data_IF_907824953569
#
_entry.id   IF_907824953569
#
_cell.length_a   1.000
_cell.length_b   1.000
_cell.length_c   1.000
_cell.angle_alpha   90.00
_cell.angle_beta   90.00
_cell.angle_gamma   90.00
#
_symmetry.space_group_name_H-M   'P 1'
#
loop_
_entity.id
_entity.type
_entity.pdbx_description
1 polymer ?
#
# COMPACT_ATOMS: atom_id res chain seq x y z
N UNK A 1 -15.21 -22.19 16.15
CA UNK A 1 -14.39 -22.50 14.92
C UNK A 1 -14.71 -21.87 13.67
N UNK A 2 -14.26 -21.12 13.00
CA UNK A 2 -14.58 -20.83 11.57
C UNK A 2 -14.11 -21.15 10.18
N UNK A 3 -14.78 -21.52 9.41
CA UNK A 3 -14.71 -23.18 8.41
C UNK A 3 -13.70 -22.35 7.22
N UNK A 4 -13.20 -23.43 6.72
CA UNK A 4 -11.86 -23.80 5.94
C UNK A 4 -12.19 -22.66 4.53
N UNK A 5 -13.73 -22.39 4.42
CA UNK A 5 -14.11 -21.93 3.38
C UNK A 5 -13.96 -20.27 3.54
N UNK A 6 -13.88 -19.90 5.19
CA UNK A 6 -13.85 -18.24 5.61
C UNK A 6 -12.22 -17.98 5.86
N UNK A 7 -11.11 -18.65 5.93
CA UNK A 7 -9.82 -18.91 6.10
C UNK A 7 -9.17 -18.85 4.24
N UNK A 8 -9.89 -19.57 3.30
CA UNK A 8 -9.71 -19.55 2.14
C UNK A 8 -10.01 -18.09 1.57
N UNK A 9 -11.20 -17.94 2.08
CA UNK A 9 -12.20 -16.14 1.31
C UNK A 9 -11.06 -15.47 2.33
N UNK A 10 -10.40 -14.89 3.68
CA UNK A 10 -9.86 -14.24 4.04
C UNK A 10 -8.61 -14.36 3.26
N UNK A 11 -7.75 -15.42 3.17
CA UNK A 11 -6.36 -15.83 2.62
C UNK A 11 -6.52 -14.94 0.55
N UNK A 12 -7.74 -14.69 0.26
CA UNK A 12 -7.44 -14.14 -0.68
C UNK A 12 -7.88 -12.33 -0.92
N UNK A 13 -8.75 -11.97 0.31
CA UNK A 13 -8.75 -10.49 0.49
C UNK A 13 -7.25 -9.99 1.60
N UNK A 14 -6.27 -10.92 1.74
CA UNK A 14 -5.24 -10.48 3.00
C UNK A 14 -3.61 -10.87 1.55
N UNK A 15 -3.81 -10.54 0.27
CA UNK A 15 -2.84 -11.17 -0.63
C UNK A 15 -2.57 -9.64 -1.21
N UNK A 16 -1.61 -8.95 -0.21
CA UNK A 16 -0.67 -7.80 -0.79
C UNK A 16 -0.60 -8.94 -1.93
N UNK A 17 -0.55 -8.07 -3.18
CA UNK A 17 0.16 -8.40 -4.34
C UNK A 17 1.96 -8.74 -3.97
N UNK A 18 1.67 -10.10 -4.75
CA UNK A 18 3.63 -10.17 -4.50
C UNK A 18 4.70 -9.07 -4.90
N UNK A 19 3.75 -8.52 -5.94
CA UNK A 19 4.69 -7.25 -6.63
C UNK A 19 5.21 -6.00 -5.28
N UNK A 20 3.90 -5.87 -4.98
CA UNK A 20 3.99 -4.67 -3.81
C UNK A 20 4.46 -5.40 -2.68
N UNK A 21 4.52 -6.35 -2.36
CA UNK A 21 5.35 -7.20 -1.21
C UNK A 21 6.86 -7.14 -1.32
N UNK A 22 7.04 -7.42 -2.70
CA UNK A 22 8.47 -7.26 -3.41
C UNK A 22 9.08 -5.90 -3.72
N UNK A 23 8.23 -4.78 -3.42
CA UNK A 23 8.24 -3.26 -3.41
C UNK A 23 9.05 -3.11 -2.15
N UNK A 24 7.67 -3.23 -1.30
CA UNK A 24 7.98 -3.36 0.24
C UNK A 24 9.09 -3.67 1.11
N UNK A 25 9.41 -4.60 0.69
CA UNK A 25 10.46 -5.40 1.18
C UNK A 25 11.65 -4.93 0.61
N UNK A 26 11.85 -4.53 -0.78
CA UNK A 26 13.33 -4.20 -1.30
C UNK A 26 13.55 -2.81 -0.53
N UNK A 27 12.44 -1.70 0.00
CA UNK A 27 12.24 -0.59 0.10
C UNK A 27 11.89 -0.51 1.68
N UNK A 28 12.23 -1.70 2.36
CA UNK A 28 11.77 -1.74 4.13
C UNK A 28 12.68 -0.78 5.24
N UNK A 29 13.39 -0.11 4.63
CA UNK A 29 14.22 0.85 5.30
C UNK A 29 13.12 2.08 5.20
N UNK A 30 12.99 2.51 3.90
CA UNK A 30 12.39 3.38 3.49
C UNK A 30 10.68 3.62 4.06
N UNK A 31 10.20 2.40 3.88
CA UNK A 31 8.71 2.39 4.55
C UNK A 31 8.40 2.09 5.88
N UNK A 32 9.20 1.64 6.41
CA UNK A 32 9.82 2.04 7.91
C UNK A 32 9.81 3.75 8.38
N UNK A 33 10.19 4.15 8.23
CA UNK A 33 10.57 6.08 8.05
C UNK A 33 9.50 6.30 8.09
N UNK A 34 8.57 5.61 6.59
CA UNK A 34 7.69 6.77 6.55
C UNK A 34 6.94 6.20 7.45
N UNK A 35 6.47 4.63 8.15
CA UNK A 35 5.48 4.24 9.16
C UNK A 35 5.66 5.10 10.41
N UNK A 36 6.40 5.60 10.86
CA UNK A 36 7.11 5.74 11.87
C UNK A 36 7.02 7.79 11.90
N UNK A 37 6.36 7.54 11.03
CA UNK A 37 6.02 9.80 10.78
C UNK A 37 7.89 10.16 10.75
N UNK A 38 8.87 9.00 10.39
CA UNK A 38 9.76 10.03 10.36
C UNK A 38 9.90 10.47 9.21
N UNK A 39 9.91 10.47 7.80
CA UNK A 39 9.82 11.22 6.14
C UNK A 39 8.34 11.18 5.75
N UNK A 40 8.24 12.06 4.81
CA UNK A 40 6.88 11.65 4.66
C UNK A 40 7.52 10.84 2.90
N UNK A 41 6.47 10.73 2.02
CA UNK A 41 6.76 9.46 0.82
C UNK A 41 7.37 10.15 0.13
N UNK A 42 7.03 11.70 -0.30
CA UNK A 42 7.68 12.48 -1.15
C UNK A 42 9.33 12.35 -0.90
N UNK A 43 9.92 12.39 0.16
CA UNK A 43 11.32 12.34 0.47
C UNK A 43 12.05 10.94 0.19
N UNK A 44 10.85 10.11 -0.45
CA UNK A 44 11.27 8.42 -0.41
C UNK A 44 11.20 8.48 -1.79
N UNK A 45 11.33 9.37 -3.42
CA UNK A 45 11.49 9.17 -4.23
C UNK A 45 11.59 8.01 -4.93
N UNK A 46 12.11 7.43 -4.55
CA UNK A 46 12.25 5.59 -4.80
C UNK A 46 11.12 4.87 -4.74
N UNK A 47 10.65 4.66 -3.20
CA UNK A 47 9.81 3.88 -2.83
C UNK A 47 8.39 4.09 -3.47
N UNK A 48 8.51 5.74 -3.09
CA UNK A 48 7.13 6.45 -4.01
C UNK A 48 6.98 6.14 -5.41
N UNK A 49 7.60 6.41 -6.19
CA UNK A 49 8.06 5.26 -7.60
C UNK A 49 7.48 4.32 -8.22
N UNK A 50 7.59 3.62 -7.01
CA UNK A 50 7.86 2.05 -7.53
C UNK A 50 6.53 1.92 -6.94
N UNK A 51 6.09 2.04 -5.81
CA UNK A 51 4.52 2.02 -5.58
C UNK A 51 3.16 2.90 -6.40
N UNK A 52 3.86 4.22 -6.82
CA UNK A 52 3.04 4.69 -8.38
C UNK A 52 3.23 4.14 -9.13
N UNK A 53 3.93 3.18 -10.10
CA UNK A 53 4.15 2.48 -10.97
C UNK A 53 3.56 1.16 -10.80
N UNK A 54 3.30 0.40 -9.25
CA UNK A 54 2.01 -0.73 -9.24
C UNK A 54 0.89 0.11 -9.18
N UNK A 55 0.41 1.32 -8.81
CA UNK A 55 -0.95 1.28 -8.02
C UNK A 55 -1.81 2.30 -9.69
N UNK A 56 -0.49 3.01 -10.67
CA UNK A 56 -0.81 3.54 -11.33
C UNK A 56 -2.29 3.34 -12.17
N UNK A 57 -2.40 1.92 -12.70
CA UNK A 57 -3.33 1.24 -13.41
C UNK A 57 -4.70 1.19 -12.51
N UNK A 58 -4.73 0.83 -11.00
CA UNK A 58 -5.55 1.08 -10.39
C UNK A 58 -6.44 2.36 -10.05
N UNK A 59 -4.95 3.15 -10.03
CA UNK A 59 -5.89 4.60 -9.69
C UNK A 59 -6.74 5.43 -10.51
N UNK A 60 -7.94 6.04 -9.81
CA UNK A 60 -8.85 6.78 -10.54
C UNK A 60 -7.94 7.70 -11.91
N UNK A 61 -8.47 7.84 -13.37
CA UNK A 61 -6.84 8.93 -13.70
C UNK A 61 -7.26 10.31 -13.59
N UNK A 62 -8.50 10.71 -12.69
CA UNK A 62 -8.60 12.24 -12.36
C UNK A 62 -7.55 12.45 -10.91
N UNK A 63 -7.47 11.21 -10.31
CA UNK A 63 -6.04 11.28 -9.37
C UNK A 63 -4.61 11.38 -10.04
N UNK A 64 -4.49 10.06 -10.71
CA UNK A 64 -3.53 10.44 -11.68
C UNK A 64 -2.75 11.20 -12.50
N UNK A 65 -3.77 12.15 -12.44
CA UNK A 65 -3.46 13.71 -12.94
C UNK A 65 -3.54 14.53 -12.27
N UNK A 66 -3.65 13.98 -10.67
CA UNK A 66 -4.06 15.58 -9.63
C UNK A 66 -5.05 16.49 -10.33
N UNK A 67 -6.08 16.24 -11.08
CA UNK A 67 -7.65 16.81 -11.06
C UNK A 67 -8.39 16.77 -10.51
N UNK A 68 -8.61 15.73 -9.43
CA UNK A 68 -9.47 14.93 -8.71
C UNK A 68 -9.20 14.90 -7.13
N UNK A 69 -8.03 14.69 -6.76
CA UNK A 69 -7.65 14.22 -5.88
C UNK A 69 -5.45 14.20 -5.81
N UNK A 70 -4.79 14.38 -5.04
CA UNK A 70 -3.55 13.70 -4.85
C UNK A 70 -3.37 12.34 -5.00
N UNK A 71 -2.60 12.12 -5.85
CA UNK A 71 -1.81 10.44 -6.08
C UNK A 71 -1.04 9.99 -5.13
N UNK A 72 -0.41 10.79 -3.86
CA UNK A 72 0.31 10.75 -3.43
C UNK A 72 -0.02 10.38 -2.08
N UNK A 73 -1.31 11.83 -1.78
CA UNK A 73 -2.51 11.07 -0.72
C UNK A 73 -2.85 10.00 -0.65
N UNK A 74 -3.28 9.42 -2.09
CA UNK A 74 -4.46 8.13 -2.62
C UNK A 74 -3.28 7.19 -2.22
N UNK A 75 -2.20 7.21 -2.59
CA UNK A 75 -1.06 6.22 -2.06
C UNK A 75 -1.10 6.39 -0.63
N UNK A 76 -0.48 7.09 -0.28
CA UNK A 76 -0.31 7.10 1.68
C UNK A 76 -1.60 6.62 2.18
N UNK A 77 -2.75 7.10 2.09
CA UNK A 77 -4.10 6.83 2.62
C UNK A 77 -4.31 4.73 2.01
N UNK A 78 -4.05 4.25 1.05
CA UNK A 78 -3.91 2.39 0.74
C UNK A 78 -2.65 2.18 1.52
N UNK A 79 -1.88 3.01 1.61
CA UNK A 79 -0.66 2.54 2.90
C UNK A 79 -1.26 2.22 3.49
N UNK A 80 -2.04 3.04 4.66
CA UNK A 80 -2.59 2.79 5.62
C UNK A 80 -3.61 1.83 5.86
N UNK A 81 -4.43 2.01 5.09
CA UNK A 81 -5.04 1.01 5.16
C UNK A 81 -5.10 -0.38 5.46
N UNK A 82 -3.90 -0.85 4.38
CA UNK A 82 -3.20 -2.22 4.02
C UNK A 82 -2.36 -2.53 6.10
N UNK A 83 -2.10 -1.66 6.10
CA UNK A 83 -1.16 -1.21 8.05
C UNK A 83 -2.23 -1.78 8.87
N UNK A 84 -3.39 -0.98 8.91
CA UNK A 84 -4.67 -1.24 9.61
C UNK A 84 -5.08 -2.97 9.75
N UNK A 85 -6.00 -2.88 8.42
CA UNK A 85 -5.67 -4.36 8.31
C UNK A 85 -5.08 -5.63 8.55
N UNK A 86 -3.85 -5.17 8.13
CA UNK A 86 -2.76 -6.10 8.90
C UNK A 86 -2.63 -6.45 10.36
N UNK A 87 -3.30 -5.30 11.51
CA UNK A 87 -3.25 -4.99 12.54
C UNK A 87 -4.04 -6.04 13.64
N UNK A 88 -5.29 -5.65 12.52
CA UNK A 88 -6.65 -6.12 13.07
C UNK A 88 -6.69 -8.09 13.00
N UNK A 89 -5.82 -8.54 12.57
CA UNK A 89 -6.13 -9.80 12.54
C UNK A 89 -4.90 -10.77 14.00
N UNK A 90 -4.54 -9.49 14.97
CA UNK A 90 -3.99 -10.64 15.80
C UNK A 90 -4.70 -10.58 17.12
#
# INVERSE_FOLDING_TARGET
MKTFIEHVINEQELRMDRDLQNILRSHAKDYKAFKDGKQDLLDLPKLYDALMNHWQTDMPYGVLKARDGDPYEWIANRLDTISEKALEHN
#
